data_IF_404549162769
#
_entry.id   IF_404549162769
#
_cell.length_a   1.000
_cell.length_b   1.000
_cell.length_c   1.000
_cell.angle_alpha   90.00
_cell.angle_beta   90.00
_cell.angle_gamma   90.00
#
_symmetry.space_group_name_H-M   'P 1'
#
loop_
_entity.id
_entity.type
_entity.pdbx_description
1 polymer ?
#
# COMPACT_ATOMS: atom_id res chain seq x y z
N UNK A 1 5.45 3.56 -14.16
CA UNK A 1 4.36 4.19 -12.99
C UNK A 1 5.45 5.50 -13.06
N UNK A 2 4.34 6.46 -13.33
CA UNK A 2 5.05 7.61 -13.14
C UNK A 2 5.68 7.93 -11.85
N UNK A 3 7.06 8.36 -12.24
CA UNK A 3 7.93 8.88 -11.01
C UNK A 3 7.24 10.68 -10.86
N UNK A 4 7.39 10.61 -9.24
CA UNK A 4 6.99 11.65 -8.86
C UNK A 4 8.03 12.20 -8.59
N UNK A 5 8.16 13.70 -8.80
CA UNK A 5 9.14 14.66 -8.95
C UNK A 5 8.29 16.23 -8.14
N UNK A 6 9.34 16.75 -7.92
CA UNK A 6 8.90 18.59 -7.29
C UNK A 6 8.36 19.28 -8.97
N UNK A 7 8.59 19.42 -9.59
CA UNK A 7 7.97 19.50 -11.14
C UNK A 7 6.71 19.05 -11.52
N UNK A 8 6.82 17.41 -11.34
CA UNK A 8 5.48 16.86 -11.23
C UNK A 8 4.52 17.44 -10.30
N UNK A 9 4.80 17.62 -9.00
CA UNK A 9 3.57 18.24 -8.34
C UNK A 9 3.20 19.63 -8.24
N UNK A 10 4.22 20.42 -8.86
CA UNK A 10 4.32 21.79 -9.23
C UNK A 10 2.90 21.90 -10.45
N UNK A 11 3.29 21.10 -11.79
CA UNK A 11 2.66 20.91 -12.54
C UNK A 11 0.77 20.03 -12.15
N UNK A 12 1.07 19.47 -11.66
CA UNK A 12 -0.54 18.97 -11.04
C UNK A 12 -1.46 19.36 -10.28
N UNK A 13 -0.83 20.67 -9.51
CA UNK A 13 -1.10 21.61 -8.50
C UNK A 13 -2.22 22.62 -9.50
N UNK A 14 -1.71 22.93 -10.28
CA UNK A 14 -2.03 23.58 -11.15
C UNK A 14 -3.59 23.18 -11.65
N UNK A 15 -3.66 21.60 -12.02
CA UNK A 15 -5.15 21.21 -12.53
C UNK A 15 -5.83 20.75 -10.68
N UNK A 16 -5.17 20.76 -9.75
CA UNK A 16 -6.16 20.22 -8.66
C UNK A 16 -5.94 19.40 -8.50
N UNK A 17 -4.88 18.53 -8.56
CA UNK A 17 -4.20 16.78 -8.07
C UNK A 17 -5.37 16.30 -9.50
N UNK A 18 -5.96 16.45 -10.12
CA UNK A 18 -7.10 15.54 -10.51
C UNK A 18 -6.22 14.17 -11.96
N UNK A 19 -4.89 14.81 -11.98
CA UNK A 19 -4.12 14.17 -13.70
C UNK A 19 -3.38 13.02 -12.96
N UNK A 20 -3.38 12.58 -12.10
CA UNK A 20 -2.50 11.31 -11.55
C UNK A 20 -2.46 10.37 -12.28
N UNK A 21 -1.48 9.69 -12.65
CA UNK A 21 -1.66 8.62 -12.94
C UNK A 21 -2.20 7.19 -12.02
N UNK A 22 -2.92 6.45 -12.40
CA UNK A 22 -3.76 5.29 -11.53
C UNK A 22 -1.81 4.30 -10.69
N UNK A 23 -2.39 4.56 -9.25
CA UNK A 23 -0.56 3.90 -8.91
C UNK A 23 -0.35 2.82 -8.97
N UNK A 24 -2.12 1.44 -9.33
CA UNK A 24 -1.43 0.37 -9.20
C UNK A 24 -2.65 -0.39 -10.56
N UNK A 25 -1.85 -1.50 -11.04
CA UNK A 25 -2.56 -1.90 -12.07
C UNK A 25 -4.07 -2.72 -11.41
N UNK A 26 -5.05 -3.02 -12.52
CA UNK A 26 -6.12 -3.95 -12.41
C UNK A 26 -5.91 -5.30 -12.99
N UNK A 27 -4.83 -6.06 -12.60
CA UNK A 27 -4.49 -7.50 -13.44
C UNK A 27 -5.93 -8.44 -13.18
N UNK A 28 -6.29 -9.45 -14.11
CA UNK A 28 -6.52 -10.70 -13.70
C UNK A 28 -6.22 -11.45 -12.90
N UNK A 29 -6.76 -12.23 -12.13
CA UNK A 29 -5.53 -12.72 -11.08
C UNK A 29 -5.48 -13.69 -12.37
N UNK A 30 -3.98 -14.66 -11.86
CA UNK A 30 -3.55 -15.69 -12.33
C UNK A 30 -4.15 -17.07 -11.11
N UNK A 31 -3.41 -18.18 -12.08
CA UNK A 31 -4.29 -19.30 -11.25
C UNK A 31 -3.42 -19.72 -10.33
N UNK A 32 -1.93 -19.16 -10.14
CA UNK A 32 -1.04 -19.71 -9.06
C UNK A 32 -0.32 -18.23 -8.79
N UNK A 33 0.19 -18.46 -7.45
CA UNK A 33 1.00 -17.21 -6.57
C UNK A 33 1.64 -17.98 -5.43
N UNK A 34 2.36 -17.85 -4.96
CA UNK A 34 3.87 -18.66 -4.13
C UNK A 34 3.27 -18.25 -2.86
N UNK A 35 2.34 -16.62 -3.06
CA UNK A 35 1.62 -15.87 -1.47
C UNK A 35 0.43 -15.56 -2.41
N UNK A 36 -0.69 -15.82 -1.29
CA UNK A 36 -1.88 -15.22 -1.58
C UNK A 36 -2.21 -14.14 -0.08
N UNK A 37 -2.19 -12.75 -0.29
CA UNK A 37 -2.55 -11.99 0.94
C UNK A 37 -4.35 -11.76 0.91
N UNK A 38 -4.57 -11.71 2.02
CA UNK A 38 -6.06 -11.75 1.94
C UNK A 38 -6.29 -10.35 2.76
N UNK A 39 -6.56 -9.34 2.24
CA UNK A 39 -6.94 -7.84 2.51
C UNK A 39 -6.21 -7.06 2.15
N UNK A 40 -6.83 -6.23 1.31
CA UNK A 40 -6.27 -4.51 0.78
C UNK A 40 -6.09 -3.60 1.63
N UNK A 41 -5.60 -3.40 2.62
CA UNK A 41 -5.61 -2.77 3.91
C UNK A 41 -3.79 -2.45 3.98
N UNK A 42 -3.57 -1.50 4.80
CA UNK A 42 -2.29 -1.05 5.00
C UNK A 42 -1.36 -2.20 5.70
N UNK A 43 -1.88 -3.26 6.23
CA UNK A 43 -1.07 -4.46 6.38
C UNK A 43 -0.89 -5.01 5.61
N UNK A 44 -1.79 -5.65 4.74
CA UNK A 44 -1.09 -6.41 3.38
C UNK A 44 -0.60 -5.73 2.58
N UNK A 45 -0.75 -4.64 2.47
CA UNK A 45 -0.21 -4.17 1.33
C UNK A 45 1.28 -4.07 2.03
N UNK A 46 1.46 -3.45 3.03
CA UNK A 46 3.29 -3.47 3.64
C UNK A 46 3.80 -5.00 3.71
N UNK A 47 2.80 -6.16 3.99
CA UNK A 47 3.46 -7.56 4.08
C UNK A 47 4.03 -7.86 2.60
N UNK A 48 3.03 -7.57 1.89
CA UNK A 48 3.56 -7.86 0.07
C UNK A 48 4.83 -6.84 0.06
N UNK A 49 4.92 -5.48 0.19
CA UNK A 49 5.98 -5.13 0.17
C UNK A 49 7.23 -5.46 0.59
N UNK A 50 7.04 -6.27 1.53
CA UNK A 50 8.25 -6.21 2.90
C UNK A 50 8.49 -8.34 2.06
N UNK A 51 7.63 -9.09 2.00
CA UNK A 51 8.10 -9.95 1.05
C UNK A 51 8.84 -9.59 0.08
N UNK A 52 8.72 -8.89 -0.74
CA UNK A 52 9.14 -8.48 -2.21
C UNK A 52 10.48 -7.71 -1.80
N UNK A 53 10.79 -7.51 -0.82
CA UNK A 53 11.97 -6.39 -0.40
C UNK A 53 12.96 -6.71 0.06
N UNK A 54 12.55 -7.49 1.31
CA UNK A 54 13.42 -7.91 2.42
C UNK A 54 13.93 -9.92 1.85
N UNK A 55 12.57 -10.45 1.38
CA UNK A 55 12.72 -11.73 1.08
C UNK A 55 12.59 -12.56 -0.45
N UNK A 56 12.72 -11.04 -1.29
CA UNK A 56 12.78 -11.75 -2.66
C UNK A 56 11.36 -12.50 -3.26
N UNK A 57 10.77 -12.79 -2.36
CA UNK A 57 9.30 -12.78 -3.19
C UNK A 57 8.37 -11.84 -3.23
N UNK A 58 8.05 -12.66 -5.55
CA UNK A 58 7.37 -11.14 -5.73
C UNK A 58 6.43 -11.63 -6.45
N UNK A 59 6.30 -12.82 -6.68
CA UNK A 59 4.66 -13.71 -6.88
C UNK A 59 3.91 -13.46 -6.20
N UNK A 60 3.92 -12.68 -5.75
CA UNK A 60 2.67 -12.29 -4.52
C UNK A 60 1.15 -11.60 -4.95
N UNK A 61 -0.09 -12.08 -5.09
CA UNK A 61 -1.60 -11.91 -4.93
C UNK A 61 -1.47 -11.00 -3.68
N UNK A 62 -2.31 -9.69 -3.57
CA UNK A 62 -3.28 -8.97 -2.44
C UNK A 62 -4.62 -8.80 -2.94
N UNK A 63 -5.38 -9.63 -2.43
CA UNK A 63 -7.05 -9.69 -2.60
C UNK A 63 -8.13 -9.02 -1.30
N UNK A 64 -8.40 -8.22 -2.15
CA UNK A 64 -9.26 -7.15 -1.73
C UNK A 64 -10.68 -7.52 -1.90
N UNK A 65 -11.90 -8.10 -1.14
CA UNK A 65 -13.30 -7.97 -1.33
C UNK A 65 -13.74 -6.23 -1.50
N UNK A 66 -13.37 -5.26 -1.51
CA UNK A 66 -14.09 -3.62 -1.78
C UNK A 66 -12.87 -3.26 -2.78
N UNK A 67 -12.51 -1.71 -2.28
CA UNK A 67 -11.57 -0.72 -2.86
C UNK A 67 -10.52 -0.84 -1.74
N UNK A 68 -9.17 -0.77 -2.79
CA UNK A 68 -7.85 -0.67 -2.04
C UNK A 68 -7.58 0.21 -1.04
N UNK A 69 -7.30 -0.49 0.26
CA UNK A 69 -7.37 0.48 1.77
C UNK A 69 -8.90 1.05 2.14
N UNK A 70 -9.60 0.41 1.70
CA UNK A 70 -11.12 0.68 2.46
C UNK A 70 -11.68 0.81 3.44
N UNK A 71 -10.78 -0.57 4.32
CA UNK A 71 -10.85 -0.73 6.01
C UNK A 71 -10.43 0.61 6.82
N UNK A 72 -9.87 -0.03 7.82
CA UNK A 72 -9.07 0.63 8.81
C UNK A 72 -8.09 1.53 8.34
N UNK A 73 -7.59 1.14 7.35
CA UNK A 73 -6.55 2.23 6.75
C UNK A 73 -6.71 3.40 6.09
N UNK A 74 -8.51 3.49 5.80
CA UNK A 74 -8.79 4.56 5.38
C UNK A 74 -9.99 5.37 6.41
N UNK A 75 -9.53 4.98 7.80
CA UNK A 75 -10.73 5.41 8.91
C UNK A 75 -9.98 5.73 10.17
N UNK A 76 -8.95 5.51 10.94
CA UNK A 76 -7.28 6.08 11.49
C UNK A 76 -7.81 7.41 11.77
N UNK A 77 -7.34 7.91 12.93
CA UNK A 77 -7.32 8.99 13.03
C UNK A 77 -5.74 10.02 13.08
N UNK A 78 -4.77 8.77 11.81
CA UNK A 78 -3.46 9.04 11.72
C UNK A 78 -2.31 9.25 12.66
N UNK A 79 -3.02 8.87 14.15
CA UNK A 79 -1.24 9.24 15.43
C UNK A 79 -0.81 7.68 14.92
N UNK A 80 0.70 8.30 15.16
CA UNK A 80 1.73 7.28 15.11
C UNK A 80 2.62 7.57 16.42
N UNK A 81 2.78 6.76 16.78
CA UNK A 81 3.57 6.97 17.95
C UNK A 81 4.15 5.93 18.60
N UNK A 82 5.36 5.68 19.64
CA UNK A 82 5.67 4.09 19.88
C UNK A 82 5.66 4.09 21.72
N UNK A 83 4.97 4.59 22.53
CA UNK A 83 5.15 5.09 23.75
C UNK A 83 3.96 4.25 24.07
N UNK A 84 4.31 3.15 24.09
CA UNK A 84 3.70 1.95 25.34
C UNK A 84 4.55 1.62 26.48
N UNK A 85 3.65 0.80 27.54
CA UNK A 85 4.35 0.55 29.03
C UNK A 85 5.07 -0.73 28.89
N UNK A 86 5.28 -1.76 28.17
CA UNK A 86 5.82 -2.62 28.05
C UNK A 86 7.21 -2.92 27.15
N UNK A 87 8.09 -3.42 27.44
CA UNK A 87 9.57 -2.71 27.06
C UNK A 87 9.51 -3.76 25.35
N UNK A 88 8.29 -4.52 25.26
CA UNK A 88 8.51 -5.79 23.74
C UNK A 88 7.69 -4.94 22.58
N UNK A 89 7.10 -3.53 23.30
CA UNK A 89 5.95 -3.22 22.74
C UNK A 89 6.80 -1.51 22.31
N UNK A 90 7.67 -1.22 23.32
CA UNK A 90 8.55 0.48 23.35
C UNK A 90 9.68 0.38 22.88
N UNK A 91 10.43 -0.79 21.84
CA UNK A 91 11.92 -1.18 21.41
C UNK A 91 11.40 -0.93 19.67
#
# INVERSE_FOLDING_TARGET
>A
MQRYSGFGLFKHSLSHHENWQKMWRTPTPKKVYDVVIVGGGGHGLATAYYLAKEHGITNVAVVEKGWLGGGNTARNTTIVRSNYLWDESAH
#
